data_IF_279728459784
#
_entry.id   IF_279728459784
#
_cell.length_a   1.000
_cell.length_b   1.000
_cell.length_c   1.000
_cell.angle_alpha   90.00
_cell.angle_beta   90.00
_cell.angle_gamma   90.00
#
_symmetry.space_group_name_H-M   'P 1'
#
loop_
_entity.id
_entity.type
_entity.pdbx_description
1 polymer ?
#
# COMPACT_ATOMS: atom_id res chain seq x y z
N UNK A 1 -9.49 22.08 24.18
CA UNK A 1 -8.60 21.60 24.77
C UNK A 1 -7.54 21.23 23.12
N UNK A 2 -7.11 21.44 22.26
CA UNK A 2 -6.71 21.12 21.45
C UNK A 2 -5.41 20.18 21.76
N UNK A 3 -5.47 18.86 21.23
CA UNK A 3 -4.46 17.61 21.22
C UNK A 3 -3.83 18.44 20.18
N UNK A 4 -2.11 18.58 20.61
CA UNK A 4 -1.17 18.77 19.64
C UNK A 4 -1.13 17.81 19.24
N UNK A 5 -1.89 17.10 17.55
CA UNK A 5 -1.65 15.98 17.39
C UNK A 5 -0.32 16.11 16.46
N UNK A 6 0.34 15.22 16.89
CA UNK A 6 2.11 14.85 16.50
C UNK A 6 1.80 13.85 15.86
N UNK A 7 2.18 14.12 14.52
CA UNK A 7 2.69 12.61 13.76
C UNK A 7 2.94 11.18 14.20
N UNK A 8 2.85 10.38 14.10
CA UNK A 8 4.03 9.34 14.40
C UNK A 8 4.89 9.19 13.67
N UNK A 9 5.76 8.55 13.87
CA UNK A 9 7.20 8.57 12.91
C UNK A 9 6.90 7.54 11.80
N UNK A 10 7.61 8.00 10.55
CA UNK A 10 7.60 6.42 9.48
C UNK A 10 7.95 5.12 10.49
N UNK A 11 7.62 4.24 9.99
CA UNK A 11 7.42 2.46 11.11
C UNK A 11 9.90 2.52 11.34
N UNK A 12 10.54 1.95 11.35
CA UNK A 12 11.47 1.81 11.19
C UNK A 12 12.07 0.56 10.08
N UNK A 13 13.19 0.88 9.03
CA UNK A 13 13.70 -0.05 8.18
C UNK A 13 13.43 -1.47 8.36
N UNK A 14 13.57 -2.02 9.63
CA UNK A 14 13.42 -3.61 9.96
C UNK A 14 11.83 -4.17 9.96
N UNK A 15 11.14 -2.80 10.72
CA UNK A 15 9.56 -3.40 10.43
C UNK A 15 9.10 -3.70 9.38
N UNK A 16 9.32 -2.28 8.53
CA UNK A 16 9.28 -2.22 6.79
C UNK A 16 10.11 -3.76 6.23
N UNK A 17 10.92 -4.22 6.42
CA UNK A 17 11.28 -5.50 5.73
C UNK A 17 10.66 -6.55 6.54
N UNK A 18 10.03 -6.60 7.87
CA UNK A 18 9.16 -7.24 8.36
C UNK A 18 8.02 -7.69 8.01
N UNK A 19 7.02 -6.29 7.34
CA UNK A 19 6.21 -5.91 7.08
C UNK A 19 5.74 -6.40 5.18
N UNK A 20 7.43 -6.26 4.30
CA UNK A 20 7.40 -6.96 2.78
C UNK A 20 7.38 -8.26 2.74
N UNK A 21 7.83 -8.71 3.79
CA UNK A 21 7.66 -10.36 3.68
C UNK A 21 6.48 -11.04 4.04
N UNK A 22 5.61 -10.21 4.67
CA UNK A 22 3.87 -10.58 4.54
C UNK A 22 3.23 -10.37 3.91
N UNK A 23 3.39 -9.13 2.66
CA UNK A 23 2.87 -9.08 1.89
C UNK A 23 3.07 -9.31 0.55
N UNK A 24 2.12 -9.92 -0.52
CA UNK A 24 2.87 -10.48 -1.52
C UNK A 24 2.39 -9.49 -2.80
N UNK A 25 1.87 -8.51 -2.57
CA UNK A 25 1.13 -7.68 -4.00
C UNK A 25 1.46 -6.31 -3.55
N UNK A 26 0.83 -5.91 -2.39
CA UNK A 26 1.35 -4.28 -1.38
C UNK A 26 2.34 -4.50 -0.92
N UNK A 27 3.30 -2.94 -1.36
CA UNK A 27 4.35 -2.50 -1.09
C UNK A 27 4.09 -1.14 -0.09
N UNK A 28 5.61 -0.95 0.80
CA UNK A 28 5.24 0.32 1.35
C UNK A 28 5.82 1.45 0.41
N UNK A 29 4.95 2.54 0.39
CA UNK A 29 5.43 3.75 -0.64
C UNK A 29 5.41 5.20 0.29
N UNK A 30 6.35 5.89 0.57
CA UNK A 30 6.28 6.82 1.31
C UNK A 30 6.27 8.21 0.48
N UNK A 31 5.36 9.13 0.47
CA UNK A 31 5.07 10.06 -0.28
C UNK A 31 6.29 10.93 0.32
N UNK A 32 6.90 11.97 -0.93
CA UNK A 32 7.27 12.85 -0.43
C UNK A 32 6.60 13.82 -1.44
N UNK A 33 6.99 15.19 -1.07
CA UNK A 33 6.26 16.31 -1.40
C UNK A 33 4.99 17.16 -0.12
N UNK A 34 5.29 18.28 0.23
CA UNK A 34 4.44 18.63 1.22
C UNK A 34 2.93 19.37 0.67
N UNK A 35 2.23 18.18 -0.23
CA UNK A 35 1.49 18.70 -0.56
C UNK A 35 0.05 16.74 -0.63
N UNK A 36 0.50 16.13 -0.21
CA UNK A 36 -0.15 14.83 -0.05
C UNK A 36 -0.39 14.67 1.57
N UNK A 37 -1.96 14.85 1.42
CA UNK A 37 -2.41 14.38 3.15
C UNK A 37 -2.58 13.13 3.61
N UNK A 38 -1.59 12.47 2.67
CA UNK A 38 -1.16 10.83 2.52
C UNK A 38 0.39 10.77 2.83
N UNK A 39 0.59 10.41 4.27
CA UNK A 39 2.57 10.31 4.27
C UNK A 39 2.90 9.07 3.60
N UNK A 40 2.08 7.92 4.12
CA UNK A 40 2.69 6.50 3.84
C UNK A 40 1.80 5.58 3.57
N UNK A 41 1.89 4.88 2.98
CA UNK A 41 1.23 3.64 2.49
C UNK A 41 1.48 2.53 2.01
N UNK A 42 0.14 1.70 2.23
CA UNK A 42 0.44 0.18 1.26
C UNK A 42 0.01 0.81 -0.14
N UNK A 43 0.60 0.30 -0.94
CA UNK A 43 0.04 0.61 -2.24
C UNK A 43 0.49 -0.75 -3.61
N UNK A 44 -0.42 -1.12 -4.13
CA UNK A 44 -0.43 -2.39 -5.07
C UNK A 44 -0.62 -1.65 -6.67
N UNK A 45 -0.57 -1.90 -7.68
CA UNK A 45 -0.43 -1.84 -8.99
C UNK A 45 -1.28 -2.72 -10.01
N UNK A 46 -2.37 -2.52 -10.75
CA UNK A 46 -2.55 -3.70 -11.50
C UNK A 46 -2.46 -2.85 -12.87
N UNK A 47 -2.64 -3.65 -13.77
CA UNK A 47 -3.08 -3.35 -15.64
C UNK A 47 -4.09 -3.25 -15.62
N UNK A 48 -4.60 -1.76 -16.26
CA UNK A 48 -6.27 -1.59 -15.97
C UNK A 48 -7.06 -2.42 -17.07
N UNK A 49 -6.87 -3.02 -17.82
CA UNK A 49 -8.04 -4.06 -18.00
C UNK A 49 -8.37 -5.13 -17.42
N UNK A 50 -7.36 -5.60 -16.82
CA UNK A 50 -7.84 -6.32 -14.76
C UNK A 50 -9.08 -5.32 -13.98
N UNK A 51 -8.91 -4.37 -14.15
CA UNK A 51 -9.46 -3.60 -12.64
C UNK A 51 -11.14 -3.62 -13.57
N UNK A 52 -11.79 -3.99 -12.47
CA UNK A 52 -13.59 -3.51 -13.01
C UNK A 52 -14.47 -2.83 -11.45
N UNK A 53 -15.23 -2.12 -11.93
CA UNK A 53 -15.67 -1.63 -10.57
C UNK A 53 -15.99 -1.78 -9.48
N UNK A 54 -16.76 -3.13 -9.71
CA UNK A 54 -17.20 -4.61 -8.45
C UNK A 54 -16.10 -4.86 -7.39
N UNK A 55 -14.56 -4.79 -8.34
CA UNK A 55 -13.40 -5.34 -7.69
C UNK A 55 -13.21 -3.68 -7.03
N UNK A 56 -13.31 -2.51 -7.60
CA UNK A 56 -12.83 -1.72 -7.16
C UNK A 56 -13.47 -1.06 -5.80
N UNK A 57 -14.85 -1.36 -6.18
CA UNK A 57 -16.32 -1.16 -4.42
C UNK A 57 -15.80 -1.96 -3.61
N UNK A 58 -15.49 -3.61 -3.79
CA UNK A 58 -15.29 -4.24 -2.42
C UNK A 58 -14.18 -4.10 -2.04
N UNK A 59 -13.07 -3.57 -2.49
CA UNK A 59 -12.09 -3.01 -2.14
C UNK A 59 -11.58 -2.23 -1.31
N UNK A 60 -12.62 -1.37 -1.49
CA UNK A 60 -12.95 0.37 -1.00
C UNK A 60 -13.67 -0.12 0.44
N UNK A 61 -14.65 -0.84 0.59
CA UNK A 61 -15.54 -1.14 1.19
C UNK A 61 -14.94 -2.29 2.72
N UNK A 62 -13.92 -2.78 2.27
CA UNK A 62 -13.71 -3.91 2.92
C UNK A 62 -12.10 -3.33 3.78
N UNK A 63 -11.47 -2.67 3.30
CA UNK A 63 -10.75 -1.09 3.69
C UNK A 63 -11.21 -0.36 4.33
N UNK A 64 -11.92 0.10 4.19
CA UNK A 64 -13.24 0.69 5.38
C UNK A 64 -13.26 0.72 6.30
N UNK A 65 -13.94 -0.66 6.46
CA UNK A 65 -14.32 -1.55 7.68
C UNK A 65 -13.39 -1.80 8.63
N UNK A 66 -12.38 -1.88 8.20
CA UNK A 66 -11.38 -1.91 8.91
C UNK A 66 -10.21 -0.61 9.26
N UNK A 67 -11.39 0.51 9.26
CA UNK A 67 -10.82 1.85 9.91
C UNK A 67 -9.46 2.31 8.80
N UNK A 68 -9.34 1.92 7.32
CA UNK A 68 -8.28 2.38 6.77
C UNK A 68 -9.20 3.81 5.72
N UNK A 69 -8.22 4.66 5.06
CA UNK A 69 -8.31 5.33 4.02
C UNK A 69 -8.50 5.04 2.67
N UNK A 70 -8.53 4.09 1.88
CA UNK A 70 -8.11 3.41 0.87
C UNK A 70 -8.54 4.82 0.11
N UNK A 71 -8.07 4.31 -1.66
CA UNK A 71 -8.31 4.98 -2.73
C UNK A 71 -7.72 4.43 -3.49
N UNK A 72 -8.14 4.74 -4.70
CA UNK A 72 -7.80 4.29 -6.23
C UNK A 72 -7.65 5.54 -7.40
N UNK A 73 -6.53 5.76 -8.05
CA UNK A 73 -5.63 6.03 -8.93
C UNK A 73 -5.63 5.31 -10.05
N UNK A 74 -6.25 5.96 -11.24
CA UNK A 74 -6.71 5.17 -12.82
C UNK A 74 -5.59 6.09 -13.16
N UNK A 75 -4.42 5.31 -14.24
CA UNK A 75 -3.64 5.98 -14.84
C UNK A 75 -3.90 5.46 -16.19
N UNK A 76 -3.12 5.89 -17.86
CA UNK A 76 -3.12 5.30 -18.63
C UNK A 76 -2.03 3.84 -18.81
N UNK A 77 -1.58 3.33 -17.93
CA UNK A 77 -0.40 2.33 -18.34
C UNK A 77 -1.04 1.53 -16.41
N UNK A 78 -1.82 1.74 -15.84
CA UNK A 78 -2.04 0.94 -14.16
C UNK A 78 -3.32 2.03 -13.56
N UNK A 79 -3.63 0.96 -12.94
CA UNK A 79 -3.90 1.23 -11.61
C UNK A 79 -3.87 1.03 -10.63
N UNK A 80 -3.47 2.30 -9.15
CA UNK A 80 -3.29 2.03 -8.46
C UNK A 80 -3.69 2.07 -7.19
N UNK A 81 -4.09 1.03 -6.13
CA UNK A 81 -5.12 1.39 -5.06
C UNK A 81 -3.71 0.95 -3.64
N UNK A 82 -4.35 2.25 -2.87
CA UNK A 82 -3.86 2.86 -1.19
C UNK A 82 -4.30 2.80 -0.29
N UNK A 83 -3.80 2.28 0.44
CA UNK A 83 -4.57 2.20 1.64
C UNK A 83 -3.13 3.04 2.68
N UNK A 84 -3.93 3.53 3.83
CA UNK A 84 -3.26 4.40 4.62
C UNK A 84 -4.65 4.11 6.13
N UNK A 85 -4.02 4.29 7.17
CA UNK A 85 -4.88 4.28 8.91
C UNK A 85 -5.38 5.87 8.73
N UNK A 86 -6.87 5.62 8.77
CA UNK A 86 -7.64 6.77 8.44
C UNK A 86 -7.49 7.68 10.06
N UNK A 87 -7.01 7.27 10.97
CA UNK A 87 -6.95 8.47 12.23
C UNK A 87 -5.48 9.03 12.18
N UNK A 88 -4.53 8.40 11.39
CA UNK A 88 -3.21 8.87 11.59
C UNK A 88 -2.60 9.40 10.35
N UNK A 89 -3.48 8.75 9.08
CA UNK A 89 -3.18 9.13 7.23
C UNK A 89 -1.18 8.78 7.67
N UNK A 90 -1.12 7.94 8.03
CA UNK A 90 0.04 6.70 8.21
C UNK A 90 -0.09 5.49 7.96
N UNK A 91 0.95 4.29 7.80
CA UNK A 91 1.06 2.86 7.72
C UNK A 91 0.80 2.57 9.34
N UNK A 92 0.26 2.04 9.44
CA UNK A 92 -0.20 1.25 11.04
C UNK A 92 -0.14 -0.29 10.69
N UNK A 93 -0.04 -1.07 12.00
CA UNK A 93 -0.51 -2.48 11.91
C UNK A 93 -1.65 -2.75 11.84
N UNK A 94 -2.63 -2.03 11.42
CA UNK A 94 -3.79 -2.16 11.18
C UNK A 94 -3.56 -1.98 9.74
N UNK A 95 -3.25 -1.22 8.85
CA UNK A 95 -3.10 -1.09 7.72
C UNK A 95 -2.25 -2.38 6.84
N UNK A 96 -1.40 -2.90 7.34
CA UNK A 96 -0.70 -4.07 7.33
C UNK A 96 -1.90 -5.54 7.07
N UNK A 97 -2.51 -5.18 8.73
CA UNK A 97 -3.51 -6.49 8.48
C UNK A 97 -4.41 -5.96 7.44
N UNK A 98 -4.88 -5.01 7.01
CA UNK A 98 -5.96 -4.79 6.09
C UNK A 98 -5.42 -4.57 4.30
N UNK A 99 -4.59 -4.94 4.45
CA UNK A 99 -3.58 -4.86 3.05
C UNK A 99 -3.47 -6.54 2.91
N UNK A 100 -3.25 -7.44 3.99
CA UNK A 100 -3.23 -8.64 3.85
C UNK A 100 -4.67 -9.55 3.35
N UNK A 101 -5.61 -8.84 3.93
CA UNK A 101 -7.25 -9.29 3.92
C UNK A 101 -7.24 -8.95 2.60
N UNK A 102 -7.44 -7.56 1.50
CA UNK A 102 -7.12 -7.25 0.45
C UNK A 102 -6.20 -8.23 -0.46
N UNK A 103 -5.61 -8.44 -0.23
CA UNK A 103 -4.73 -9.49 -0.64
C UNK A 103 -5.02 -10.89 -1.54
N UNK A 104 -6.34 -11.25 -0.76
CA UNK A 104 -6.57 -12.29 -0.93
C UNK A 104 -8.09 -12.17 -2.01
N UNK A 105 -8.41 -10.63 -1.88
CA UNK A 105 -9.05 -10.24 -3.35
C UNK A 105 -8.83 -10.27 -4.40
N UNK A 106 -7.30 -9.81 -4.48
CA UNK A 106 -6.21 -9.26 -5.21
C UNK A 106 -5.59 -10.87 -6.24
N UNK A 107 -6.07 -12.16 -5.31
CA UNK A 107 -4.55 -13.33 -5.60
C UNK A 107 -5.70 -13.80 -6.87
N UNK A 108 -6.98 -13.78 -7.50
CA UNK A 108 -7.04 -14.26 -8.59
C UNK A 108 -6.64 -13.08 -9.56
N UNK A 109 -6.05 -12.10 -9.58
CA UNK A 109 -5.55 -11.49 -10.49
C UNK A 109 -4.00 -11.19 -10.36
N UNK A 110 -3.35 -12.17 -10.12
CA UNK A 110 -2.06 -12.46 -9.88
C UNK A 110 -1.07 -12.15 -11.21
N UNK A 111 -1.75 -12.50 -12.63
CA UNK A 111 -0.99 -12.48 -13.31
C UNK A 111 -1.34 -10.96 -14.09
N UNK A 112 -2.26 -9.94 -13.42
CA UNK A 112 -2.39 -8.35 -13.86
C UNK A 112 -1.62 -7.65 -12.99
N UNK A 113 -1.17 -7.75 -12.27
CA UNK A 113 -0.31 -6.95 -10.81
C UNK A 113 0.94 -6.70 -11.47
N UNK A 114 1.37 -4.94 -11.35
CA UNK A 114 2.54 -4.89 -11.77
C UNK A 114 3.38 -3.99 -10.46
N UNK A 115 4.56 -4.73 -10.83
CA UNK A 115 5.57 -4.73 -9.76
C UNK A 115 7.01 -3.72 -10.69
N UNK A 116 7.50 -2.54 -9.92
CA UNK A 116 6.72 -2.08 -8.63
C UNK A 116 6.18 -1.14 -8.96
N UNK A 117 4.72 -1.24 -8.17
CA UNK A 117 3.38 -0.57 -7.84
C UNK A 117 4.01 1.14 -8.60
N UNK A 118 4.48 1.59 -7.66
CA UNK A 118 5.40 2.97 -8.24
C UNK A 118 7.06 2.81 -8.47
N UNK A 119 7.14 3.18 -9.74
CA UNK A 119 8.46 3.20 -10.33
C UNK A 119 9.41 4.74 -9.15
N UNK A 120 9.86 4.75 -7.97
CA UNK A 120 10.09 5.22 -7.50
C UNK A 120 11.25 4.36 -5.97
N UNK A 121 12.21 5.41 -5.78
CA UNK A 121 12.96 4.71 -5.03
C UNK A 121 12.33 4.53 -3.49
N UNK A 122 11.47 5.61 -3.30
CA UNK A 122 10.48 5.71 -2.12
C UNK A 122 9.58 4.43 -2.25
N UNK A 123 9.60 3.49 -3.16
CA UNK A 123 8.47 2.21 -2.78
C UNK A 123 9.92 1.33 -2.54
N UNK A 124 9.06 0.68 -1.66
CA UNK A 124 9.93 -0.46 -1.08
C UNK A 124 9.39 -1.82 -1.72
N UNK A 125 10.11 -2.06 -3.05
CA UNK A 125 10.19 -3.17 -3.59
C UNK A 125 11.47 -3.95 -4.04
N UNK A 126 11.09 -5.03 -4.50
CA UNK A 126 12.67 -6.14 -4.91
C UNK A 126 13.05 -5.18 -6.29
N UNK A 127 12.50 -4.19 -7.21
CA UNK A 127 13.62 -3.32 -7.89
C UNK A 127 13.99 -2.65 -7.64
N UNK A 128 13.67 -1.90 -6.30
CA UNK A 128 14.15 -0.25 -5.72
C UNK A 128 15.21 -0.58 -4.50
N UNK A 129 15.18 -1.95 -3.70
CA UNK A 129 15.18 -2.20 -2.69
C UNK A 129 15.90 -3.68 -2.61
N UNK A 130 16.28 -4.14 -3.45
CA UNK A 130 16.54 -6.00 -3.63
C UNK A 130 16.90 -6.01 -2.60
N UNK A 131 18.05 -5.71 -1.73
CA UNK A 131 18.69 -5.95 -0.61
C UNK A 131 17.34 -6.33 0.64
N UNK A 132 16.31 -6.48 0.47
CA UNK A 132 14.99 -6.50 1.40
C UNK A 132 14.50 -8.03 1.32
N UNK A 133 14.98 -8.59 0.10
CA UNK A 133 14.73 -9.53 -0.68
C UNK A 133 16.01 -10.73 -0.42
N UNK A 134 17.14 -10.46 -0.31
CA UNK A 134 18.50 -11.03 -0.69
C UNK A 134 18.43 -11.92 0.29
N UNK A 135 18.29 -11.78 1.85
CA UNK A 135 18.21 -12.79 2.70
C UNK A 135 17.19 -13.76 2.44
N UNK A 136 17.70 -15.21 1.99
CA UNK A 136 16.87 -16.01 2.27
C UNK A 136 16.53 -16.90 0.54
N UNK A 137 17.22 -17.38 -0.41
CA UNK A 137 17.41 -18.25 -1.52
C UNK A 137 18.10 -19.30 -0.74
#
# INVERSE_FOLDING_TARGET
>A
MSESWTRPPPPARSTLVEWARLLKFFRYYRHYGGHSIIEDEFVVALAPDAFTRELGEQLLATARAQGQAPHIDTFDDRVLIGVTDAETYSVTPRSLQASIELESLLTPLAGALLEPPIDSRHCFSPTHHPELWAEHR
#
